data_IF_150800135430
#
_entry.id   IF_150800135430
#
_cell.length_a   1.000
_cell.length_b   1.000
_cell.length_c   1.000
_cell.angle_alpha   90.00
_cell.angle_beta   90.00
_cell.angle_gamma   90.00
#
_symmetry.space_group_name_H-M   'P 1'
#
loop_
_entity.id
_entity.type
_entity.pdbx_description
1 polymer ?
#
# COMPACT_ATOMS: atom_id res chain seq x y z
N UNK A 1 -87.30 35.04 40.98
CA UNK A 1 -86.78 34.43 42.15
C UNK A 1 -85.25 33.62 41.36
N UNK A 2 -84.18 33.60 42.30
CA UNK A 2 -83.08 32.98 41.62
C UNK A 2 -82.91 32.20 42.40
N UNK A 3 -82.59 31.08 41.74
CA UNK A 3 -82.44 29.16 42.52
C UNK A 3 -81.14 29.53 42.99
N UNK A 4 -80.64 29.17 44.10
CA UNK A 4 -79.22 29.01 44.42
C UNK A 4 -78.82 27.34 44.36
N UNK A 5 -77.99 27.60 43.83
CA UNK A 5 -77.19 26.11 43.31
C UNK A 5 -75.87 25.92 44.60
N UNK A 6 -75.91 24.95 45.57
CA UNK A 6 -74.94 24.56 46.28
C UNK A 6 -73.85 24.18 45.46
N UNK A 7 -72.33 24.26 45.62
CA UNK A 7 -71.47 24.40 45.11
C UNK A 7 -71.05 23.18 46.27
N UNK A 8 -71.20 21.90 45.23
CA UNK A 8 -70.50 20.55 46.07
C UNK A 8 -68.92 20.68 45.71
N UNK A 9 -68.47 21.48 46.57
CA UNK A 9 -66.86 20.86 47.15
C UNK A 9 -66.66 19.68 47.90
N UNK A 10 -66.62 18.65 47.21
CA UNK A 10 -66.38 17.40 47.46
C UNK A 10 -65.12 17.45 47.00
N UNK A 11 -64.69 17.71 48.49
CA UNK A 11 -62.95 17.26 48.95
C UNK A 11 -62.83 15.52 48.20
N UNK A 12 -61.60 15.50 47.81
CA UNK A 12 -61.12 13.73 47.39
C UNK A 12 -60.80 12.89 48.78
N UNK A 13 -61.27 12.79 49.50
CA UNK A 13 -61.15 12.15 50.43
C UNK A 13 -60.37 10.71 49.57
N UNK A 14 -59.38 10.94 50.08
CA UNK A 14 -58.46 9.59 49.58
C UNK A 14 -58.82 8.54 50.29
N UNK A 15 -59.60 7.19 49.57
CA UNK A 15 -60.29 6.17 50.37
C UNK A 15 -59.82 5.62 51.45
N UNK A 16 -60.12 4.70 52.40
CA UNK A 16 -59.18 4.05 53.58
C UNK A 16 -58.07 2.64 52.61
N UNK A 17 -56.90 2.89 52.82
CA UNK A 17 -56.17 2.14 52.46
C UNK A 17 -56.90 0.30 52.49
N UNK A 18 -56.81 -0.03 51.39
CA UNK A 18 -57.42 -1.50 51.08
C UNK A 18 -56.86 -2.34 52.55
N UNK A 19 -57.21 -3.62 52.79
CA UNK A 19 -56.19 -4.36 54.00
C UNK A 19 -55.23 -4.65 53.22
N UNK A 20 -54.32 -4.92 53.71
CA UNK A 20 -52.64 -5.40 53.52
C UNK A 20 -53.35 -6.46 52.74
N UNK A 21 -52.40 -6.31 50.75
CA UNK A 21 -52.58 -7.62 50.09
C UNK A 21 -51.67 -8.52 51.01
N UNK A 22 -52.08 -10.01 51.03
CA UNK A 22 -51.56 -11.02 51.23
C UNK A 22 -49.91 -10.99 49.89
N UNK A 23 -49.18 -10.15 50.05
CA UNK A 23 -48.37 -10.35 48.99
C UNK A 23 -47.15 -9.03 49.01
N UNK A 24 -47.54 -8.10 49.42
CA UNK A 24 -46.87 -6.66 49.38
C UNK A 24 -46.91 -5.87 50.68
N UNK A 25 -45.47 -5.49 51.33
CA UNK A 25 -45.20 -4.49 52.31
C UNK A 25 -45.10 -3.37 51.78
N UNK A 26 -45.71 -2.48 51.83
CA UNK A 26 -45.29 -0.58 52.47
C UNK A 26 -44.04 -0.43 53.16
N UNK A 27 -42.87 0.44 52.11
CA UNK A 27 -41.78 1.09 52.78
C UNK A 27 -41.54 2.17 53.65
N UNK A 28 -41.26 2.87 54.79
CA UNK A 28 -41.19 3.83 55.04
C UNK A 28 -40.71 4.35 53.90
N UNK A 29 -40.28 4.57 53.05
CA UNK A 29 -39.91 5.53 51.77
C UNK A 29 -41.31 5.44 50.58
N UNK A 30 -42.23 4.80 50.80
CA UNK A 30 -43.49 4.28 50.09
C UNK A 30 -43.00 3.52 49.10
N UNK A 31 -42.16 2.61 49.10
CA UNK A 31 -42.30 1.68 47.73
C UNK A 31 -43.11 0.19 48.13
N UNK A 32 -43.43 -0.50 47.52
CA UNK A 32 -43.86 -1.91 47.96
C UNK A 32 -42.84 -2.94 47.58
N UNK A 33 -42.55 -3.54 49.28
CA UNK A 33 -41.74 -5.04 48.57
C UNK A 33 -42.22 -6.03 48.33
N UNK A 34 -42.14 -7.05 47.76
CA UNK A 34 -42.41 -8.65 47.45
C UNK A 34 -41.62 -9.59 48.54
N UNK A 35 -40.80 -9.05 49.38
CA UNK A 35 -40.17 -10.30 49.70
C UNK A 35 -39.79 -11.53 49.43
N UNK A 36 -39.09 -11.12 48.10
CA UNK A 36 -38.93 -11.82 47.23
C UNK A 36 -39.45 -12.99 46.55
N UNK A 37 -40.87 -12.67 46.60
CA UNK A 37 -42.10 -13.32 45.74
C UNK A 37 -41.72 -13.17 44.29
N UNK A 38 -42.08 -14.22 43.65
CA UNK A 38 -42.20 -13.75 41.62
C UNK A 38 -43.30 -13.11 41.49
N UNK A 39 -43.48 -12.22 40.86
CA UNK A 39 -44.74 -11.57 39.79
C UNK A 39 -44.39 -12.64 38.93
N UNK A 40 -45.82 -12.70 38.64
CA UNK A 40 -46.19 -13.54 37.40
C UNK A 40 -46.97 -13.00 36.42
N UNK A 41 -47.08 -13.60 34.74
CA UNK A 41 -48.40 -13.41 34.14
C UNK A 41 -48.54 -11.64 34.09
N UNK A 42 -47.38 -11.06 34.14
CA UNK A 42 -47.37 -9.45 33.08
C UNK A 42 -47.03 -9.62 32.09
N UNK A 43 -47.79 -8.46 31.16
CA UNK A 43 -47.18 -8.46 29.85
C UNK A 43 -45.73 -7.92 29.89
N UNK A 44 -45.76 -8.15 28.07
CA UNK A 44 -44.17 -7.41 27.81
C UNK A 44 -44.28 -5.67 28.27
N UNK A 45 -43.28 -4.71 28.26
CA UNK A 45 -43.28 -3.43 28.80
C UNK A 45 -43.81 -2.57 27.56
N UNK A 46 -44.67 -1.44 27.19
CA UNK A 46 -44.83 -1.16 26.20
C UNK A 46 -44.43 0.61 26.33
N UNK A 47 -44.72 1.03 27.58
CA UNK A 47 -44.30 2.28 28.33
C UNK A 47 -42.39 2.36 29.33
N UNK A 48 -42.10 3.34 28.39
CA UNK A 48 -40.87 3.52 29.63
C UNK A 48 -40.72 3.32 31.06
N UNK A 49 -41.71 2.98 31.54
CA UNK A 49 -41.82 3.54 33.30
C UNK A 49 -42.58 1.87 33.36
N UNK A 50 -42.69 0.91 32.32
CA UNK A 50 -42.92 -0.50 32.92
C UNK A 50 -42.12 -1.16 33.61
N UNK A 51 -42.76 -2.35 34.29
CA UNK A 51 -41.64 -3.33 34.66
C UNK A 51 -41.54 -4.33 33.77
N UNK A 52 -40.51 -4.57 32.92
CA UNK A 52 -39.95 -5.36 31.91
C UNK A 52 -40.23 -7.17 32.61
N UNK A 53 -40.40 -7.58 31.57
CA UNK A 53 -40.07 -9.43 32.03
C UNK A 53 -38.77 -9.71 31.46
N UNK A 54 -38.54 -10.98 32.03
CA UNK A 54 -36.92 -11.56 31.67
C UNK A 54 -36.97 -12.04 30.54
N UNK A 55 -38.29 -12.21 29.66
CA UNK A 55 -37.84 -12.58 27.87
C UNK A 55 -37.46 -11.39 27.33
N UNK A 56 -38.15 -10.41 28.12
CA UNK A 56 -37.66 -9.07 27.27
C UNK A 56 -36.57 -8.34 26.71
N UNK A 57 -35.87 -8.19 28.13
CA UNK A 57 -34.38 -8.24 28.66
C UNK A 57 -33.60 -9.43 28.11
N UNK A 58 -33.60 -10.64 27.92
CA UNK A 58 -33.14 -11.95 27.10
C UNK A 58 -33.06 -11.39 25.67
N UNK A 59 -34.05 -11.26 25.11
CA UNK A 59 -34.27 -10.95 23.73
C UNK A 59 -33.96 -9.69 22.99
N UNK A 60 -33.64 -8.56 23.63
CA UNK A 60 -32.69 -7.31 23.52
C UNK A 60 -31.63 -7.62 23.36
N UNK A 61 -31.00 -8.45 24.93
CA UNK A 61 -29.61 -8.96 25.41
C UNK A 61 -29.26 -9.26 24.06
N UNK A 62 -29.72 -10.60 23.43
CA UNK A 62 -29.31 -11.63 22.12
C UNK A 62 -29.34 -10.83 21.06
N UNK A 63 -30.13 -9.72 20.55
CA UNK A 63 -29.99 -9.11 19.50
C UNK A 63 -28.69 -8.14 19.36
N UNK A 64 -28.75 -7.28 20.95
CA UNK A 64 -27.53 -5.65 20.69
C UNK A 64 -26.12 -7.42 20.56
N UNK A 65 -26.01 -8.47 21.07
CA UNK A 65 -25.09 -9.59 21.28
C UNK A 65 -24.52 -10.03 19.69
N UNK A 66 -25.71 -9.93 18.89
CA UNK A 66 -25.57 -10.23 17.25
C UNK A 66 -25.41 -9.54 16.58
N UNK A 67 -25.75 -8.22 17.00
CA UNK A 67 -24.48 -7.12 16.08
C UNK A 67 -23.51 -6.86 16.60
N UNK A 68 -23.12 -7.01 17.93
CA UNK A 68 -21.83 -6.22 18.40
C UNK A 68 -20.96 -7.54 17.42
N UNK A 69 -21.72 -8.53 17.45
CA UNK A 69 -20.64 -10.01 16.60
C UNK A 69 -20.55 -9.78 14.96
N UNK A 70 -21.53 -9.31 14.31
CA UNK A 70 -22.05 -8.47 13.26
C UNK A 70 -20.58 -7.98 12.87
N UNK A 71 -20.50 -6.37 14.00
CA UNK A 71 -19.41 -5.66 13.99
C UNK A 71 -18.48 -5.96 14.27
N UNK A 72 -17.74 -7.11 14.98
CA UNK A 72 -16.46 -7.60 14.79
C UNK A 72 -16.13 -8.32 13.95
N UNK A 73 -17.10 -9.04 13.15
CA UNK A 73 -16.30 -9.77 11.99
C UNK A 73 -16.04 -8.75 10.78
N UNK A 74 -16.30 -7.43 11.12
CA UNK A 74 -16.25 -6.35 9.88
C UNK A 74 -15.09 -5.58 10.30
N UNK A 75 -14.92 -5.50 11.45
CA UNK A 75 -14.14 -4.15 11.85
C UNK A 75 -12.54 -4.45 11.91
N UNK A 76 -11.21 -3.64 11.98
CA UNK A 76 -10.22 -4.18 12.28
C UNK A 76 -10.54 -4.04 14.14
N UNK A 77 -9.99 -5.45 14.42
CA UNK A 77 -9.61 -5.53 15.96
C UNK A 77 -8.67 -5.10 16.52
N UNK A 78 -8.51 -4.74 18.10
CA UNK A 78 -7.15 -4.80 18.91
C UNK A 78 -6.19 -5.91 19.03
N UNK A 79 -5.36 -6.23 18.38
CA UNK A 79 -4.24 -7.25 19.49
C UNK A 79 -4.03 -6.79 21.02
N UNK A 80 -3.99 -7.94 21.33
CA UNK A 80 -2.90 -7.68 22.76
C UNK A 80 -2.43 -6.72 23.22
N UNK A 81 -1.68 -5.88 22.29
CA UNK A 81 -1.02 -5.21 22.54
C UNK A 81 -1.36 -3.75 21.94
N UNK A 82 -2.59 -3.59 21.50
CA UNK A 82 -3.33 -2.43 20.75
C UNK A 82 -2.98 -2.31 19.39
N UNK A 83 -2.83 -3.14 18.59
CA UNK A 83 -2.49 -3.05 16.82
C UNK A 83 -3.37 -3.01 16.61
N UNK A 84 -3.76 -2.75 15.41
CA UNK A 84 -5.24 -3.25 14.72
C UNK A 84 -4.54 -4.32 13.92
N UNK A 85 -5.16 -5.43 14.12
CA UNK A 85 -5.32 -6.57 13.75
C UNK A 85 -6.65 -7.20 12.71
N UNK A 86 -6.30 -7.39 10.93
CA UNK A 86 -7.01 -7.51 10.06
C UNK A 86 -7.52 -9.15 10.18
N UNK A 87 -7.09 -9.93 11.03
CA UNK A 87 -7.18 -11.40 11.14
C UNK A 87 -7.11 -12.02 9.35
N UNK A 88 -5.45 -11.68 8.71
CA UNK A 88 -5.97 -12.35 7.53
C UNK A 88 -6.72 -12.13 6.59
N UNK A 89 -7.49 -11.10 6.91
CA UNK A 89 -8.65 -10.44 5.56
C UNK A 89 -7.52 -9.16 5.11
N UNK A 90 -8.15 -9.24 4.07
CA UNK A 90 -7.52 -8.06 2.85
C UNK A 90 -7.61 -6.92 2.97
N UNK A 91 -6.70 -6.04 3.73
CA UNK A 91 -7.18 -4.37 3.62
C UNK A 91 -7.44 -3.66 1.99
N UNK A 92 -8.64 -3.35 1.63
CA UNK A 92 -8.81 -3.27 0.32
C UNK A 92 -9.26 -1.30 0.64
N UNK A 93 -9.04 -0.93 -0.68
CA UNK A 93 -8.66 0.89 -1.35
C UNK A 93 -8.38 1.64 0.26
N UNK A 94 -6.73 1.03 0.41
CA UNK A 94 -6.07 1.78 1.05
C UNK A 94 -5.58 3.14 -0.13
N UNK A 95 -5.78 4.18 0.06
CA UNK A 95 -5.54 5.31 -0.84
C UNK A 95 -3.43 5.25 -0.40
N UNK A 96 -3.16 6.13 -1.79
CA UNK A 96 -1.61 6.24 -1.41
C UNK A 96 -1.32 7.18 -0.41
N UNK A 97 -0.05 6.64 0.36
CA UNK A 97 -0.12 7.59 1.32
C UNK A 97 0.96 8.75 1.37
N UNK A 98 0.35 9.46 1.91
CA UNK A 98 0.87 10.94 1.91
C UNK A 98 1.89 11.68 3.35
N UNK A 99 1.82 11.01 3.89
CA UNK A 99 2.70 10.98 5.01
C UNK A 99 3.65 9.61 5.23
N UNK A 100 4.65 9.71 6.39
CA UNK A 100 5.73 9.02 6.88
C UNK A 100 5.16 8.14 7.48
N UNK A 101 3.78 8.28 8.13
CA UNK A 101 2.90 7.57 9.20
C UNK A 101 1.70 6.83 8.49
N UNK A 102 1.59 6.99 7.30
CA UNK A 102 0.57 6.38 6.81
C UNK A 102 0.84 4.56 6.12
N UNK A 103 -0.23 3.97 6.08
CA UNK A 103 0.03 2.59 5.39
C UNK A 103 0.63 2.49 3.95
N UNK A 104 1.29 1.94 3.67
CA UNK A 104 1.72 1.81 2.07
C UNK A 104 0.84 1.09 1.21
N UNK A 105 -0.25 1.32 0.36
CA UNK A 105 -0.93 -0.12 -0.87
C UNK A 105 0.31 -0.90 -1.32
N UNK A 106 -0.10 -1.68 -1.83
CA UNK A 106 0.85 -2.80 -2.35
C UNK A 106 1.09 -1.94 -3.76
N UNK A 107 0.32 -1.19 -4.43
CA UNK A 107 0.57 -0.89 -6.16
C UNK A 107 1.77 0.88 -6.00
N UNK A 108 1.34 1.64 -4.43
CA UNK A 108 1.89 2.54 -4.20
C UNK A 108 3.99 2.16 -4.04
N UNK A 109 3.64 0.90 -3.07
CA UNK A 109 5.23 -0.01 -2.82
C UNK A 109 5.93 -0.57 -4.27
N UNK A 110 4.91 -1.12 -5.05
CA UNK A 110 5.86 -1.57 -6.79
C UNK A 110 5.83 -0.68 -7.35
N UNK A 111 5.22 0.71 -7.65
CA UNK A 111 5.40 1.72 -8.49
C UNK A 111 7.38 2.74 -7.64
N UNK A 112 7.04 2.77 -6.66
CA UNK A 112 8.08 3.59 -5.82
C UNK A 112 9.32 2.76 -5.17
N UNK A 113 9.09 1.66 -5.14
CA UNK A 113 9.86 0.85 -4.63
C UNK A 113 10.61 -0.20 -5.48
N UNK A 114 12.48 -0.42 -5.25
CA UNK A 114 12.46 -1.67 -5.59
C UNK A 114 12.25 -2.94 -4.91
N UNK A 115 11.77 -3.54 -5.89
CA UNK A 115 11.28 -4.68 -4.93
C UNK A 115 12.03 -5.88 -5.93
N UNK A 116 12.31 -6.97 -5.08
CA UNK A 116 12.96 -8.34 -5.54
C UNK A 116 11.81 -8.76 -6.44
N UNK A 117 12.13 -9.55 -7.91
CA UNK A 117 11.78 -10.76 -9.03
C UNK A 117 12.41 -11.35 -8.92
N UNK A 118 11.50 -12.36 -9.89
CA UNK A 118 12.34 -13.75 -9.86
C UNK A 118 12.04 -14.13 -11.59
N UNK A 119 13.35 -14.60 -12.27
CA UNK A 119 13.23 -15.33 -13.38
C UNK A 119 12.37 -16.43 -13.42
N UNK A 120 11.48 -16.27 -14.49
CA UNK A 120 11.04 -17.82 -14.90
C UNK A 120 11.84 -18.83 -15.46
N UNK A 121 13.12 -18.66 -15.53
CA UNK A 121 14.23 -19.70 -15.77
C UNK A 121 14.39 -20.52 -14.47
N UNK A 122 14.52 -22.54 -14.96
CA UNK A 122 15.35 -22.81 -14.44
C UNK A 122 16.95 -23.09 -14.05
N UNK A 123 17.21 -23.13 -12.97
CA UNK A 123 17.12 -22.12 -12.22
C UNK A 123 16.64 -21.16 -11.65
N UNK A 124 15.43 -20.65 -10.76
CA UNK A 124 15.03 -19.22 -10.77
C UNK A 124 15.86 -18.18 -10.07
N UNK A 125 16.41 -17.35 -10.57
CA UNK A 125 17.22 -16.49 -10.11
C UNK A 125 16.51 -14.67 -9.41
N UNK A 126 16.79 -14.81 -8.79
CA UNK A 126 16.57 -13.01 -7.83
C UNK A 126 16.83 -12.36 -8.52
N UNK A 127 16.54 -11.16 -8.75
CA UNK A 127 17.19 -9.77 -8.84
C UNK A 127 16.23 -8.36 -8.77
N UNK A 128 16.54 -7.31 -8.56
CA UNK A 128 16.30 -6.10 -8.59
C UNK A 128 15.90 -5.66 -9.60
N UNK A 129 14.92 -5.39 -10.20
CA UNK A 129 14.20 -4.36 -11.19
C UNK A 129 14.36 -2.75 -10.97
N UNK A 130 15.79 -2.10 -11.82
CA UNK A 130 15.49 -0.73 -11.79
C UNK A 130 14.30 -0.21 -12.40
N UNK A 131 13.63 -1.18 -13.07
CA UNK A 131 12.29 -0.69 -14.04
C UNK A 131 13.08 0.60 -15.19
N UNK A 132 13.68 0.42 -15.92
CA UNK A 132 14.41 1.15 -16.63
C UNK A 132 15.26 2.72 -16.17
N UNK A 133 14.54 2.79 -14.56
CA UNK A 133 14.66 4.20 -13.84
C UNK A 133 16.63 4.05 -13.61
N UNK A 134 17.15 5.12 -14.14
CA UNK A 134 18.43 5.29 -13.96
C UNK A 134 19.18 5.62 -12.49
N UNK A 135 19.78 4.81 -11.89
CA UNK A 135 20.69 4.55 -10.77
C UNK A 135 21.63 6.41 -10.46
N UNK A 136 21.18 6.90 -9.55
CA UNK A 136 22.48 8.08 -9.91
C UNK A 136 22.71 8.02 -7.97
N UNK A 137 23.69 8.86 -7.72
CA UNK A 137 24.05 9.17 -6.84
C UNK A 137 25.26 8.07 -6.05
N UNK A 138 25.98 7.39 -7.17
CA UNK A 138 26.14 6.37 -6.51
C UNK A 138 27.91 7.02 -5.77
N UNK A 139 28.48 6.19 -4.42
CA UNK A 139 29.66 6.96 -4.43
C UNK A 139 30.92 5.72 -5.42
N UNK A 140 31.92 6.38 -5.20
CA UNK A 140 32.76 5.25 -5.79
C UNK A 140 33.03 4.21 -4.62
N UNK A 141 33.57 2.81 -5.65
CA UNK A 141 33.62 1.68 -5.26
C UNK A 141 34.46 1.44 -3.83
N UNK A 142 34.07 0.68 -2.66
CA UNK A 142 34.77 0.08 -1.68
C UNK A 142 35.35 -1.49 -2.00
N UNK A 143 34.37 -2.27 -2.23
CA UNK A 143 34.52 -3.75 -2.41
C UNK A 143 34.46 -4.09 -3.85
N UNK A 144 34.82 -5.21 -4.11
CA UNK A 144 34.96 -5.58 -5.77
C UNK A 144 33.41 -5.75 -6.30
N UNK A 145 32.38 -5.89 -5.74
CA UNK A 145 31.27 -6.16 -5.82
C UNK A 145 29.50 -5.10 -6.02
N UNK A 146 30.74 -3.67 -5.93
CA UNK A 146 29.94 -2.46 -5.67
C UNK A 146 29.54 -2.29 -7.25
N UNK A 147 28.07 -1.65 -7.34
CA UNK A 147 28.30 -0.73 -8.09
C UNK A 147 28.93 0.49 -8.82
N UNK A 148 29.13 0.68 -9.72
CA UNK A 148 30.13 2.08 -10.15
C UNK A 148 29.84 2.90 -11.01
N UNK A 149 30.05 4.03 -10.87
CA UNK A 149 29.44 5.45 -11.56
C UNK A 149 30.50 5.13 -12.71
N UNK A 150 30.10 5.39 -13.99
CA UNK A 150 30.52 5.64 -15.09
C UNK A 150 31.92 6.55 -15.08
N UNK A 151 31.87 7.48 -14.53
CA UNK A 151 33.03 8.17 -14.02
C UNK A 151 34.24 7.55 -13.28
N UNK A 152 34.08 6.74 -12.49
CA UNK A 152 34.58 6.11 -11.43
C UNK A 152 35.65 4.90 -13.03
N UNK A 153 34.79 4.53 -13.75
CA UNK A 153 35.61 3.45 -14.70
C UNK A 153 36.54 4.14 -15.70
N UNK A 154 35.66 5.45 -15.93
CA UNK A 154 36.24 6.24 -17.17
C UNK A 154 37.60 6.85 -16.64
N UNK A 155 37.84 6.88 -15.37
CA UNK A 155 39.57 7.46 -14.47
C UNK A 155 40.14 6.41 -14.31
N UNK A 156 39.54 5.28 -14.18
CA UNK A 156 40.61 4.02 -13.76
C UNK A 156 41.10 3.20 -15.14
N UNK A 157 40.12 3.19 -16.08
CA UNK A 157 40.32 2.67 -17.43
C UNK A 157 41.46 3.84 -18.11
N UNK A 158 42.35 3.57 -18.25
CA UNK A 158 43.83 4.00 -19.05
C UNK A 158 43.27 3.31 -20.52
N UNK A 159 42.16 3.91 -21.00
CA UNK A 159 42.15 2.94 -22.72
C UNK A 159 43.30 4.33 -23.49
N UNK A 160 44.33 3.63 -24.12
CA UNK A 160 44.90 4.03 -25.47
C UNK A 160 44.40 4.13 -26.43
N UNK A 161 43.19 5.02 -26.76
CA UNK A 161 42.98 4.94 -28.24
C UNK A 161 43.75 5.32 -29.30
N UNK A 162 45.02 5.33 -29.13
CA UNK A 162 46.28 5.56 -29.66
C UNK A 162 46.87 4.34 -30.17
N UNK A 163 46.52 3.56 -29.15
CA UNK A 163 47.48 2.24 -29.55
C UNK A 163 46.67 1.16 -30.90
N UNK A 164 47.41 0.64 -31.69
CA UNK A 164 46.53 0.66 -32.71
C UNK A 164 46.49 -1.26 -32.28
N UNK A 165 46.78 -2.21 -31.03
CA UNK A 165 46.36 -3.06 -30.77
C UNK A 165 45.06 -2.74 -29.86
N UNK A 166 44.39 -1.96 -30.25
CA UNK A 166 43.66 -1.32 -28.76
C UNK A 166 41.98 -1.74 -29.79
N UNK A 167 41.06 -2.80 -28.89
CA UNK A 167 40.17 -2.88 -29.65
C UNK A 167 39.04 -2.25 -29.49
N UNK A 168 38.91 -1.03 -28.95
CA UNK A 168 37.86 -0.61 -28.25
C UNK A 168 38.30 1.05 -28.08
N UNK A 169 37.28 1.86 -29.10
CA UNK A 169 37.43 3.22 -28.67
C UNK A 169 36.05 3.84 -28.21
N UNK A 170 36.07 5.02 -27.87
CA UNK A 170 34.85 5.86 -27.15
C UNK A 170 33.83 6.64 -27.98
N UNK A 171 32.92 5.99 -28.29
CA UNK A 171 32.11 6.98 -28.96
C UNK A 171 31.94 8.61 -28.78
N UNK A 172 30.91 8.88 -29.31
CA UNK A 172 30.13 10.62 -29.43
C UNK A 172 29.45 10.38 -28.12
N UNK A 173 29.02 9.17 -27.55
CA UNK A 173 28.20 9.27 -26.54
C UNK A 173 28.90 8.69 -24.88
N UNK A 174 30.63 8.49 -25.80
CA UNK A 174 31.64 8.02 -24.31
C UNK A 174 31.32 6.88 -23.70
N UNK A 175 30.34 5.81 -24.77
CA UNK A 175 30.15 4.60 -24.75
C UNK A 175 31.62 3.63 -25.33
N UNK A 176 32.37 2.69 -24.92
CA UNK A 176 33.38 2.12 -25.44
C UNK A 176 32.41 1.12 -26.49
N UNK A 177 32.93 1.06 -27.90
CA UNK A 177 32.71 0.16 -28.76
C UNK A 177 33.62 -0.21 -29.56
N UNK A 178 33.57 -1.64 -30.62
CA UNK A 178 34.61 -2.07 -31.35
C UNK A 178 35.11 -1.30 -32.55
N UNK A 179 36.59 -1.34 -32.12
CA UNK A 179 37.00 -0.43 -33.45
C UNK A 179 36.40 -1.09 -35.20
N UNK A 180 35.34 -0.40 -35.89
CA UNK A 180 34.77 -1.27 -36.98
C UNK A 180 35.67 -2.34 -37.43
N UNK A 181 35.69 -3.51 -37.92
CA UNK A 181 35.40 -3.92 -39.15
C UNK A 181 34.69 -3.35 -40.08
N UNK A 182 34.70 -2.53 -41.15
CA UNK A 182 33.87 -2.46 -41.97
C UNK A 182 33.85 -4.08 -42.68
N UNK A 183 32.51 -4.64 -42.82
CA UNK A 183 31.65 -5.69 -43.76
C UNK A 183 32.29 -5.04 -45.26
N UNK A 184 33.25 -5.85 -46.19
CA UNK A 184 33.28 -5.24 -47.27
C UNK A 184 32.27 -5.54 -48.16
N UNK A 185 31.17 -5.44 -47.51
CA UNK A 185 30.19 -6.15 -48.82
C UNK A 185 28.93 -4.88 -49.16
N UNK A 186 28.81 -3.93 -48.54
CA UNK A 186 27.66 -3.18 -48.91
C UNK A 186 27.73 -1.86 -49.34
N UNK A 187 28.07 -1.35 -50.74
CA UNK A 187 27.86 -0.08 -51.39
C UNK A 187 26.49 0.13 -51.51
N UNK A 188 25.70 0.76 -51.12
CA UNK A 188 24.80 1.49 -51.41
C UNK A 188 24.94 2.68 -51.28
N UNK A 189 25.31 3.24 -52.53
CA UNK A 189 26.05 4.75 -52.98
C UNK A 189 24.65 5.31 -52.85
N UNK A 190 24.58 6.71 -51.67
CA UNK A 190 23.62 7.55 -51.68
C UNK A 190 23.94 9.00 -53.47
N UNK A 191 23.00 9.09 -53.72
CA UNK A 191 23.35 9.92 -54.96
C UNK A 191 23.63 11.49 -54.47
N UNK A 192 24.45 11.87 -55.42
CA UNK A 192 24.96 13.68 -55.01
C UNK A 192 23.79 14.18 -55.35
N UNK A 193 23.70 14.89 -54.13
CA UNK A 193 22.65 16.22 -54.39
C UNK A 193 23.72 17.22 -53.78
N UNK A 194 23.92 18.57 -54.91
CA UNK A 194 25.21 19.56 -54.64
C UNK A 194 24.39 20.39 -53.73
N UNK A 195 25.41 21.32 -52.86
CA UNK A 195 25.24 22.47 -52.54
C UNK A 195 24.15 23.11 -51.81
N UNK A 196 24.63 23.93 -50.43
CA UNK A 196 24.50 25.01 -49.67
C UNK A 196 25.13 25.22 -48.43
N UNK A 197 26.19 25.85 -48.26
CA UNK A 197 26.87 26.99 -46.49
C UNK A 197 26.16 26.71 -45.70
N UNK A 198 28.06 26.28 -44.94
CA UNK A 198 27.69 27.55 -43.55
C UNK A 198 28.02 27.00 -42.46
N UNK A 199 29.03 26.68 -41.94
CA UNK A 199 28.63 26.49 -40.60
C UNK A 199 29.89 25.54 -39.72
N UNK A 200 31.54 25.80 -40.07
CA UNK A 200 32.47 24.95 -39.55
C UNK A 200 32.12 24.57 -37.73
N UNK A 201 31.95 23.62 -37.48
CA UNK A 201 31.67 22.88 -36.18
C UNK A 201 33.10 22.12 -36.24
N UNK A 202 34.11 21.82 -35.63
CA UNK A 202 35.49 21.39 -35.49
C UNK A 202 34.30 19.87 -35.43
N UNK A 203 34.52 18.20 -35.79
CA UNK A 203 34.34 17.73 -36.01
C UNK A 203 35.62 16.71 -35.50
N UNK A 204 35.67 16.62 -34.01
CA UNK A 204 36.70 15.89 -33.89
C UNK A 204 36.38 14.27 -34.39
N UNK A 205 36.79 13.91 -35.57
CA UNK A 205 36.28 12.41 -35.73
C UNK A 205 37.49 11.49 -35.54
N UNK A 206 37.66 11.09 -34.33
CA UNK A 206 38.16 10.01 -33.61
C UNK A 206 38.45 8.76 -35.17
N UNK A 207 39.95 9.40 -35.74
CA UNK A 207 40.15 8.46 -36.53
C UNK A 207 40.80 7.66 -36.17
N UNK A 208 40.58 5.86 -36.37
CA UNK A 208 41.80 5.12 -36.31
C UNK A 208 42.97 5.39 -37.36
N UNK A 209 44.11 4.91 -36.60
CA UNK A 209 45.16 4.81 -37.57
C UNK A 209 45.45 3.49 -37.24
N UNK A 210 44.92 2.83 -38.65
CA UNK A 210 45.43 1.48 -39.59
C UNK A 210 46.26 1.91 -40.30
N UNK A 211 47.33 1.68 -39.96
CA UNK A 211 48.77 1.23 -41.14
C UNK A 211 48.42 0.24 -42.04
N UNK A 212 47.88 0.68 -43.32
CA UNK A 212 48.30 -0.47 -44.12
C UNK A 212 49.45 -1.81 -44.41
N UNK A 213 49.32 -2.65 -44.65
CA UNK A 213 50.19 -3.70 -45.22
C UNK A 213 50.73 -4.66 -44.29
N UNK A 214 50.98 -5.44 -44.27
CA UNK A 214 51.79 -7.27 -44.74
C UNK A 214 51.83 -8.15 -43.74
N UNK A 215 51.99 -9.27 -44.60
CA UNK A 215 52.56 -10.01 -45.48
C UNK A 215 51.86 -11.32 -45.64
N UNK A 216 51.51 -12.29 -46.35
CA UNK A 216 51.43 -13.43 -47.14
C UNK A 216 51.12 -15.26 -45.79
N UNK A 217 50.19 -15.03 -45.82
CA UNK A 217 49.93 -16.56 -45.62
C UNK A 217 50.10 -17.93 -47.29
N UNK A 218 50.69 -18.49 -47.30
CA UNK A 218 51.24 -19.52 -48.22
C UNK A 218 49.98 -20.85 -47.34
N UNK A 219 48.97 -21.04 -48.16
CA UNK A 219 48.41 -22.22 -47.79
C UNK A 219 49.27 -23.45 -48.26
N UNK A 220 49.40 -24.63 -47.64
CA UNK A 220 49.76 -26.18 -48.06
C UNK A 220 48.60 -26.79 -47.35
N UNK A 221 47.63 -27.08 -48.20
CA UNK A 221 47.13 -28.70 -48.01
C UNK A 221 47.65 -29.60 -48.18
N UNK A 222 47.47 -30.44 -47.00
CA UNK A 222 47.63 -31.84 -47.28
C UNK A 222 46.66 -32.77 -46.50
#
# INVERSE_FOLDING_TARGET
>A
MAAYYPLFDDEMKEGPIGPSGIGFKLTDDGNYDMEKKKLKNVDEPVDISDASTKSYVDLNKMELKSDIVKLQKRSLIHSEYGDFDAKNKIIGNVKDPVNGKNVVNKQYLENNALTLRQTNTVPPEDFYDLKSIPLKNLSNPRDKNDAVPKQYVDKKTKINDKKPDNQLMKNIDGLYVECGGQDPGNTVRPAAVSAASGSERSSVSGRCIGTSRSPYWTRTAT
#
